data_IF_021181734504
#
_entry.id   IF_021181734504
#
_cell.length_a   1.000
_cell.length_b   1.000
_cell.length_c   1.000
_cell.angle_alpha   90.00
_cell.angle_beta   90.00
_cell.angle_gamma   90.00
#
_symmetry.space_group_name_H-M   'P 1'
#
loop_
_entity.id
_entity.type
_entity.pdbx_description
1 polymer ?
#
# COMPACT_ATOMS: atom_id res chain seq x y z
N UNK A 1 -2.86 -19.26 11.39
CA UNK A 1 -2.15 -18.91 10.43
C UNK A 1 -1.05 -18.92 9.68
N UNK A 2 -0.40 -19.49 8.78
CA UNK A 2 0.81 -19.58 8.09
C UNK A 2 1.11 -18.53 7.82
N UNK A 3 2.10 -17.84 8.22
CA UNK A 3 3.07 -16.84 8.32
C UNK A 3 3.20 -16.44 6.72
N UNK A 4 2.78 -15.50 5.92
CA UNK A 4 3.26 -15.12 4.71
C UNK A 4 4.64 -15.67 4.83
N UNK A 5 5.80 -15.61 4.18
CA UNK A 5 6.91 -15.62 3.75
C UNK A 5 7.43 -14.63 3.35
N UNK A 6 8.19 -13.54 3.86
CA UNK A 6 8.78 -12.86 2.90
C UNK A 6 9.27 -13.15 1.96
N UNK A 7 9.24 -12.24 0.60
CA UNK A 7 10.04 -12.77 -0.71
C UNK A 7 10.54 -11.36 -1.13
N UNK A 8 11.74 -11.14 -1.05
CA UNK A 8 11.73 -9.66 -1.00
C UNK A 8 11.73 -9.85 -2.52
N UNK A 9 11.13 -8.39 -3.34
CA UNK A 9 10.94 -7.76 -4.71
C UNK A 9 11.22 -6.46 -4.18
N UNK A 10 12.64 -6.24 -5.78
CA UNK A 10 12.53 -4.71 -6.04
C UNK A 10 11.52 -3.86 -6.43
N UNK A 11 10.84 -4.28 -7.10
CA UNK A 11 9.51 -3.82 -7.46
C UNK A 11 8.57 -4.69 -7.19
N UNK A 12 7.90 -4.36 -5.92
CA UNK A 12 5.96 -4.86 -5.95
C UNK A 12 5.27 -4.18 -6.99
N UNK A 13 4.25 -5.14 -7.28
CA UNK A 13 2.98 -4.36 -7.96
C UNK A 13 2.17 -4.32 -6.75
N UNK A 14 1.90 -4.65 -5.81
CA UNK A 14 0.87 -4.33 -4.44
C UNK A 14 1.60 -4.55 -3.09
N UNK A 15 1.97 -4.02 -2.56
CA UNK A 15 2.10 -4.21 -1.12
C UNK A 15 1.05 -4.49 0.37
N UNK A 16 1.32 -4.90 1.61
CA UNK A 16 0.39 -4.80 2.48
C UNK A 16 0.27 -3.84 3.24
N UNK A 17 -0.32 -3.52 4.31
CA UNK A 17 -0.27 -1.88 4.72
C UNK A 17 0.80 -1.40 5.85
N UNK A 18 1.71 -2.84 6.48
CA UNK A 18 3.10 -2.65 6.79
C UNK A 18 4.27 -2.00 6.05
N UNK A 19 3.91 -2.31 4.49
CA UNK A 19 5.29 -1.93 4.14
C UNK A 19 4.57 -0.85 3.06
N UNK A 20 3.45 -0.53 2.69
CA UNK A 20 2.66 0.87 2.60
C UNK A 20 3.44 1.71 3.48
N UNK A 21 3.27 1.54 4.93
CA UNK A 21 3.56 2.62 5.54
C UNK A 21 4.63 2.86 5.90
N UNK A 22 6.06 1.89 5.75
CA UNK A 22 7.26 2.17 5.75
C UNK A 22 7.43 2.83 4.31
N UNK A 23 6.89 2.53 3.18
CA UNK A 23 7.10 3.51 1.96
C UNK A 23 6.95 4.68 1.81
N UNK A 24 5.45 4.68 2.91
CA UNK A 24 5.09 6.60 2.91
C UNK A 24 6.11 7.53 4.01
N UNK A 25 6.56 6.43 5.09
CA UNK A 25 6.92 7.01 6.01
C UNK A 25 6.15 7.34 7.14
N UNK A 26 4.98 7.09 6.92
CA UNK A 26 3.96 7.39 7.91
C UNK A 26 3.02 6.39 8.83
N UNK A 27 2.40 6.46 10.26
CA UNK A 27 1.91 5.50 10.45
C UNK A 27 0.93 4.85 9.91
N UNK A 28 0.38 3.48 10.12
CA UNK A 28 -0.75 2.30 9.53
C UNK A 28 -2.29 3.69 9.38
N UNK A 29 -2.88 4.02 10.23
CA UNK A 29 -3.71 4.55 9.81
C UNK A 29 -3.75 6.15 8.56
N UNK A 30 -2.45 6.47 8.64
CA UNK A 30 -2.22 7.72 7.85
C UNK A 30 -2.00 6.78 6.37
N UNK A 31 -1.36 5.34 6.36
CA UNK A 31 -1.11 5.63 5.14
C UNK A 31 -2.49 4.43 4.62
N UNK A 32 -3.42 3.79 5.19
CA UNK A 32 -4.28 3.12 5.25
C UNK A 32 -5.31 4.72 4.44
N UNK A 33 -5.64 5.53 4.99
CA UNK A 33 -5.91 7.12 4.51
C UNK A 33 -6.27 7.37 3.01
N UNK A 34 -4.45 6.91 3.10
CA UNK A 34 -4.09 7.81 1.70
C UNK A 34 -4.49 6.68 0.62
N UNK A 35 -4.21 5.17 1.05
CA UNK A 35 -4.53 4.47 0.32
C UNK A 35 -5.79 4.17 -0.16
N UNK A 36 -6.85 4.99 0.86
CA UNK A 36 -8.46 4.79 0.56
C UNK A 36 -8.97 5.71 -0.04
N UNK A 37 -7.92 6.76 -0.15
CA UNK A 37 -8.44 7.96 -1.19
C UNK A 37 -7.96 7.82 -2.41
N UNK A 38 -6.51 7.43 -2.32
CA UNK A 38 -6.19 7.03 -3.77
C UNK A 38 -6.64 5.75 -4.61
N UNK A 39 -7.95 5.29 -4.40
CA UNK A 39 -8.31 4.27 -4.58
C UNK A 39 -7.54 3.08 -5.26
N UNK A 40 -6.18 3.03 -3.96
CA UNK A 40 -5.34 1.67 -4.16
C UNK A 40 -5.61 0.46 -3.36
N UNK A 41 -7.00 0.09 -2.51
CA UNK A 41 -7.13 -0.57 -1.88
C UNK A 41 -7.39 -1.61 -2.45
N UNK A 42 -7.28 -2.90 -2.66
CA UNK A 42 -7.48 -4.10 -3.09
C UNK A 42 -7.73 -5.02 -2.01
N UNK A 43 -9.17 -5.34 -1.74
CA UNK A 43 -9.82 -6.28 -1.03
C UNK A 43 -10.10 -7.94 -1.73
N UNK A 44 -9.07 -9.33 -0.99
CA UNK A 44 -9.19 -10.20 -1.82
C UNK A 44 -8.93 -11.12 -0.63
N UNK A 45 -10.55 -11.76 -0.87
CA UNK A 45 -11.25 -12.36 0.86
C UNK A 45 -10.75 -11.50 1.93
N UNK A 46 -10.03 -12.16 2.58
CA UNK A 46 -9.47 -11.64 4.27
C UNK A 46 -8.00 -10.88 4.25
N UNK A 47 -7.60 -10.76 2.99
CA UNK A 47 -6.35 -9.98 2.77
C UNK A 47 -6.61 -8.56 2.37
N UNK A 48 -6.25 -7.77 2.53
CA UNK A 48 -5.97 -6.15 1.78
C UNK A 48 -4.28 -6.10 1.23
N UNK A 49 -4.61 -5.66 0.04
CA UNK A 49 -3.83 -4.72 -0.74
C UNK A 49 -3.48 -3.97 -0.92
N UNK A 50 -2.65 -3.04 -1.34
CA UNK A 50 -2.70 -1.50 -1.91
C UNK A 50 -2.07 -1.36 -3.50
N UNK A 51 -2.11 -0.82 -4.33
CA UNK A 51 -1.63 -1.01 -5.59
C UNK A 51 -0.36 -0.03 -5.29
N UNK A 52 0.79 0.32 -5.63
CA UNK A 52 1.78 1.16 -5.33
C UNK A 52 1.83 2.05 -6.93
N UNK A 53 1.44 1.87 -7.84
CA UNK A 53 1.04 2.58 -8.87
C UNK A 53 0.07 4.05 -8.36
N UNK A 54 -0.87 3.29 -8.27
CA UNK A 54 -2.15 4.41 -7.46
C UNK A 54 -1.77 5.19 -6.73
N UNK A 55 -1.09 4.78 -5.86
CA UNK A 55 -0.22 5.64 -4.58
C UNK A 55 0.34 6.57 -4.99
N UNK A 56 1.49 6.03 -5.63
CA UNK A 56 2.12 7.09 -6.52
C UNK A 56 1.58 8.42 -7.54
N UNK A 57 0.14 8.03 -8.14
CA UNK A 57 -0.15 8.62 -9.09
C UNK A 57 -0.68 9.56 -8.36
N UNK A 58 -1.18 9.15 -7.21
CA UNK A 58 -2.57 9.71 -6.28
C UNK A 58 -1.29 11.26 -5.15
N UNK A 59 -0.23 10.65 -4.95
CA UNK A 59 1.11 11.57 -4.45
C UNK A 59 1.18 12.89 -5.33
N UNK A 60 1.36 12.48 -6.45
CA UNK A 60 1.95 13.40 -7.41
C UNK A 60 0.64 14.36 -8.23
N UNK A 61 -0.71 13.83 -7.78
CA UNK A 61 -1.84 14.50 -7.94
C UNK A 61 -1.69 15.77 -6.94
N UNK A 62 -1.45 15.27 -5.45
CA UNK A 62 -1.35 16.29 -4.44
C UNK A 62 -0.47 17.32 -4.90
N UNK A 63 1.06 17.25 -5.23
CA UNK A 63 2.30 17.81 -5.41
C UNK A 63 1.90 19.11 -6.29
N UNK A 64 1.11 18.80 -7.05
CA UNK A 64 0.31 20.06 -7.92
C UNK A 64 -0.99 20.60 -7.64
#
# INVERSE_FOLDING_TARGET
>A
MNKTKERPTSQPITVNIDKLSAMLSCGHATARKIGEQAGAKIVIGRRVLYSVEKVKNYLSYLEE
#
